data_IF_969176030266
#
_entry.id   IF_969176030266
#
_cell.length_a   1.000
_cell.length_b   1.000
_cell.length_c   1.000
_cell.angle_alpha   90.00
_cell.angle_beta   90.00
_cell.angle_gamma   90.00
#
_symmetry.space_group_name_H-M   'P 1'
#
loop_
_entity.id
_entity.type
_entity.pdbx_description
1 polymer ?
#
# COMPACT_ATOMS: atom_id res chain seq x y z
N UNK A 1 19.03 -33.16 -22.60
CA UNK A 1 20.87 -33.28 -22.57
C UNK A 1 21.42 -33.87 -23.74
N UNK A 2 20.78 -35.58 -23.37
CA UNK A 2 21.48 -36.57 -24.31
C UNK A 2 20.20 -36.72 -25.04
N UNK A 3 19.29 -36.58 -25.63
CA UNK A 3 18.68 -36.33 -26.47
C UNK A 3 18.67 -35.44 -27.82
N UNK A 4 19.41 -34.77 -28.16
CA UNK A 4 20.21 -33.66 -29.19
C UNK A 4 21.30 -34.27 -29.73
N UNK A 5 21.99 -35.41 -28.87
CA UNK A 5 23.16 -36.02 -29.73
C UNK A 5 22.89 -37.08 -31.20
N UNK A 6 21.42 -37.24 -31.42
CA UNK A 6 20.83 -38.41 -32.07
C UNK A 6 20.80 -37.89 -33.56
N UNK A 7 20.88 -36.37 -33.89
CA UNK A 7 20.24 -36.02 -34.72
C UNK A 7 21.37 -36.52 -36.38
N UNK A 8 20.79 -36.45 -37.45
CA UNK A 8 21.88 -37.31 -38.57
C UNK A 8 23.05 -36.05 -39.25
N UNK A 9 22.56 -35.07 -38.48
CA UNK A 9 23.67 -34.01 -39.15
C UNK A 9 24.35 -33.39 -38.37
N UNK A 10 24.47 -34.26 -37.12
CA UNK A 10 25.77 -33.38 -35.96
C UNK A 10 27.28 -33.52 -36.69
N UNK A 11 27.68 -33.88 -37.83
CA UNK A 11 29.27 -34.60 -37.95
C UNK A 11 30.03 -33.08 -38.75
N UNK A 12 29.37 -32.16 -39.14
CA UNK A 12 29.53 -30.69 -39.22
C UNK A 12 30.05 -29.55 -38.27
N UNK A 13 29.74 -30.16 -37.08
CA UNK A 13 29.86 -29.20 -35.96
C UNK A 13 31.03 -29.65 -35.03
N UNK A 14 31.53 -31.07 -34.88
CA UNK A 14 32.44 -31.74 -34.43
C UNK A 14 34.18 -31.39 -34.88
N UNK A 15 34.02 -30.89 -36.04
CA UNK A 15 34.90 -30.66 -36.58
C UNK A 15 35.39 -29.50 -36.77
N UNK A 16 34.45 -28.28 -36.24
CA UNK A 16 35.70 -26.77 -35.41
C UNK A 16 36.02 -26.79 -34.12
N UNK A 17 36.04 -28.10 -33.21
CA UNK A 17 36.58 -27.76 -32.08
C UNK A 17 38.27 -28.30 -32.13
N UNK A 18 38.64 -28.50 -33.40
CA UNK A 18 39.83 -28.49 -33.58
C UNK A 18 40.98 -26.91 -33.76
N UNK A 19 39.78 -25.71 -33.77
CA UNK A 19 40.66 -24.41 -34.33
C UNK A 19 40.18 -23.47 -33.31
N UNK A 20 39.57 -23.97 -32.11
CA UNK A 20 39.73 -23.16 -30.84
C UNK A 20 39.82 -23.91 -29.62
N UNK A 21 41.15 -24.23 -28.99
CA UNK A 21 41.25 -24.84 -27.65
C UNK A 21 40.92 -24.14 -26.34
N UNK A 22 40.43 -22.83 -26.43
CA UNK A 22 40.39 -22.01 -25.46
C UNK A 22 38.72 -22.16 -24.92
N UNK A 23 37.38 -22.95 -25.31
CA UNK A 23 36.72 -22.87 -25.13
C UNK A 23 35.29 -23.73 -24.96
N UNK A 24 36.12 -24.43 -23.54
CA UNK A 24 35.40 -25.25 -22.92
C UNK A 24 34.13 -25.03 -21.68
N UNK A 25 34.67 -23.56 -21.16
CA UNK A 25 33.45 -23.24 -20.12
C UNK A 25 32.66 -22.08 -20.76
N UNK A 26 33.03 -21.32 -21.92
CA UNK A 26 32.20 -20.40 -22.34
C UNK A 26 30.56 -20.57 -23.16
N UNK A 27 30.82 -22.40 -23.81
CA UNK A 27 29.55 -22.72 -24.46
C UNK A 27 28.48 -22.41 -23.77
N UNK A 28 28.17 -22.70 -22.51
CA UNK A 28 27.28 -22.73 -21.57
C UNK A 28 26.89 -21.17 -21.74
N UNK A 29 27.70 -20.27 -21.73
CA UNK A 29 27.23 -18.75 -21.33
C UNK A 29 26.71 -17.94 -22.42
N UNK A 30 26.78 -18.48 -23.88
CA UNK A 30 26.31 -18.02 -24.73
C UNK A 30 24.74 -17.77 -25.19
N UNK A 31 23.77 -18.71 -24.37
CA UNK A 31 22.24 -18.80 -24.88
C UNK A 31 22.25 -18.08 -23.62
N UNK A 32 21.82 -17.79 -22.67
CA UNK A 32 21.14 -17.27 -21.59
C UNK A 32 21.85 -16.06 -20.88
N UNK A 33 21.35 -14.64 -21.79
CA UNK A 33 21.77 -13.51 -21.13
C UNK A 33 20.75 -12.86 -19.59
N UNK A 34 19.80 -13.82 -20.30
CA UNK A 34 18.73 -13.80 -18.87
C UNK A 34 19.51 -13.89 -17.48
N UNK A 35 20.25 -14.95 -17.45
CA UNK A 35 20.85 -15.46 -16.10
C UNK A 35 21.83 -14.58 -15.35
N UNK A 36 22.41 -13.77 -16.10
CA UNK A 36 23.93 -13.03 -15.79
C UNK A 36 23.39 -11.73 -15.21
N UNK A 37 22.08 -11.98 -14.16
CA UNK A 37 21.94 -10.90 -13.79
C UNK A 37 22.46 -11.06 -11.89
N UNK A 38 22.65 -10.24 -11.39
CA UNK A 38 23.46 -9.74 -9.84
C UNK A 38 21.90 -10.19 -9.01
N UNK A 39 22.13 -10.68 -8.21
CA UNK A 39 21.28 -10.70 -7.12
C UNK A 39 20.34 -9.17 -6.71
N UNK A 40 19.56 -8.95 -7.22
CA UNK A 40 17.86 -7.34 -6.61
C UNK A 40 18.91 -7.44 -5.18
N UNK A 41 18.70 -5.79 -4.72
CA UNK A 41 18.79 -5.56 -3.43
C UNK A 41 17.54 -6.42 -2.71
N UNK A 42 17.87 -6.71 -1.35
CA UNK A 42 16.82 -7.13 -0.21
C UNK A 42 15.61 -6.30 -0.11
N UNK A 43 14.41 -6.99 -0.18
CA UNK A 43 13.46 -5.66 0.09
C UNK A 43 13.56 -5.32 1.42
N UNK A 44 13.53 -4.24 1.81
CA UNK A 44 13.54 -3.54 3.00
C UNK A 44 12.66 -4.29 4.31
N UNK A 45 11.40 -4.07 3.92
CA UNK A 45 10.13 -5.29 4.79
C UNK A 45 9.94 -6.35 5.25
N UNK A 46 10.32 -7.23 3.79
CA UNK A 46 10.46 -8.85 3.49
C UNK A 46 11.68 -9.09 4.24
N UNK A 47 12.53 -8.47 4.02
CA UNK A 47 14.10 -9.29 4.51
C UNK A 47 14.30 -8.76 5.73
N UNK A 48 13.29 -8.24 6.78
CA UNK A 48 13.06 -7.78 8.03
C UNK A 48 12.20 -9.24 8.19
N UNK A 49 11.32 -9.34 7.69
CA UNK A 49 10.38 -10.87 7.85
C UNK A 49 11.26 -12.08 8.48
N UNK A 50 12.10 -12.13 6.97
CA UNK A 50 12.82 -13.33 6.78
C UNK A 50 13.98 -13.12 8.12
N UNK A 51 14.24 -12.42 8.52
CA UNK A 51 15.25 -12.29 9.71
C UNK A 51 14.35 -12.78 10.97
N UNK A 52 13.66 -12.08 11.25
CA UNK A 52 12.38 -12.93 12.31
C UNK A 52 11.86 -14.07 12.08
N UNK A 53 11.86 -14.37 10.84
CA UNK A 53 11.36 -16.03 11.28
C UNK A 53 12.48 -16.97 11.09
N UNK A 54 13.98 -16.33 10.57
CA UNK A 54 14.90 -17.02 11.25
C UNK A 54 15.45 -17.22 12.84
N UNK A 55 15.11 -16.17 13.23
CA UNK A 55 15.30 -16.09 15.00
C UNK A 55 14.77 -17.14 15.55
N UNK A 56 15.61 -17.58 16.34
CA UNK A 56 14.88 -19.09 17.43
C UNK A 56 14.50 -18.31 18.87
N UNK A 57 14.61 -16.81 19.30
CA UNK A 57 14.44 -16.03 20.68
C UNK A 57 12.79 -16.19 20.42
N UNK A 58 11.85 -16.87 21.65
CA UNK A 58 10.76 -17.07 21.82
C UNK A 58 10.12 -15.65 22.27
N UNK A 59 10.97 -14.94 22.29
CA UNK A 59 10.79 -13.49 22.91
C UNK A 59 11.11 -12.81 22.01
N UNK A 60 10.60 -12.54 20.46
CA UNK A 60 10.77 -11.79 19.51
C UNK A 60 9.89 -11.10 19.06
N UNK A 61 9.95 -10.14 18.59
CA UNK A 61 8.91 -8.93 17.92
C UNK A 61 9.04 -8.46 16.50
N UNK A 62 8.17 -8.76 16.06
CA UNK A 62 8.06 -8.10 14.41
C UNK A 62 7.43 -6.79 14.64
N UNK A 63 8.04 -5.60 14.27
CA UNK A 63 7.07 -4.36 14.43
C UNK A 63 7.88 -3.34 12.74
N UNK A 64 7.74 -4.38 11.93
CA UNK A 64 8.81 -3.86 10.64
C UNK A 64 7.00 -4.21 9.56
N UNK A 65 6.76 -5.10 10.30
CA UNK A 65 5.59 -5.57 8.94
C UNK A 65 4.32 -4.88 9.20
N UNK A 66 3.48 -4.00 8.17
CA UNK A 66 2.29 -3.73 8.75
C UNK A 66 1.15 -4.52 7.92
N UNK A 67 0.66 -5.32 9.22
CA UNK A 67 -0.63 -6.18 9.75
C UNK A 67 -0.84 -5.93 11.17
N UNK A 68 -2.05 -5.59 11.43
CA UNK A 68 -2.84 -5.88 12.37
C UNK A 68 -2.50 -7.07 12.92
N UNK A 69 -2.14 -7.27 14.50
CA UNK A 69 -2.40 -7.88 15.18
C UNK A 69 -3.11 -7.68 16.10
N UNK A 70 -3.74 -9.11 17.19
CA UNK A 70 -4.75 -8.68 18.24
C UNK A 70 -3.74 -8.96 19.53
N UNK A 71 -4.53 -8.75 20.68
CA UNK A 71 -3.51 -8.67 21.88
C UNK A 71 -3.24 -11.01 22.31
N UNK A 72 -3.42 -11.65 21.42
CA UNK A 72 -2.90 -12.76 21.72
C UNK A 72 -1.68 -12.70 20.48
N UNK A 73 -1.22 -11.72 19.80
CA UNK A 73 -0.17 -11.69 18.92
C UNK A 73 -0.56 -12.47 17.63
N UNK A 74 -2.28 -12.38 17.00
CA UNK A 74 -2.68 -13.30 15.88
C UNK A 74 -3.21 -11.97 15.02
N UNK A 75 -3.14 -12.15 13.35
CA UNK A 75 -4.27 -11.63 12.52
C UNK A 75 -5.29 -12.20 13.17
N UNK A 76 -6.47 -11.10 13.04
CA UNK A 76 -8.04 -11.36 13.43
C UNK A 76 -8.64 -11.93 12.02
N UNK A 77 -9.17 -13.01 11.92
CA UNK A 77 -9.92 -13.25 11.20
C UNK A 77 -11.58 -12.66 11.80
N UNK A 78 -11.90 -11.88 10.62
CA UNK A 78 -13.18 -10.66 11.39
C UNK A 78 -14.72 -11.28 11.23
N UNK A 79 -15.49 -11.38 11.74
CA UNK A 79 -17.05 -12.04 12.29
C UNK A 79 -17.63 -11.60 11.22
N UNK A 80 -17.35 -10.32 10.35
CA UNK A 80 -18.18 -9.63 9.82
C UNK A 80 -18.08 -10.62 7.92
N UNK A 81 -16.45 -11.31 8.05
CA UNK A 81 -15.93 -11.94 6.89
C UNK A 81 -16.58 -13.34 6.97
N UNK A 82 -16.38 -13.76 8.15
CA UNK A 82 -16.71 -15.31 8.93
C UNK A 82 -18.13 -15.60 7.95
N UNK A 83 -19.19 -14.48 8.41
CA UNK A 83 -20.71 -14.57 8.02
C UNK A 83 -20.68 -14.86 6.64
N UNK A 84 -20.07 -13.49 6.04
CA UNK A 84 -20.08 -13.22 4.64
C UNK A 84 -19.89 -14.57 3.83
N UNK A 85 -18.77 -15.43 4.14
CA UNK A 85 -18.48 -16.56 3.56
C UNK A 85 -19.24 -17.24 3.89
N UNK A 86 -19.76 -17.66 4.93
CA UNK A 86 -21.05 -18.72 5.43
C UNK A 86 -21.64 -18.65 4.03
N UNK A 87 -22.58 -17.35 3.95
CA UNK A 87 -23.27 -16.80 3.15
C UNK A 87 -23.10 -17.28 1.32
N UNK A 88 -21.97 -16.79 1.37
CA UNK A 88 -21.51 -17.52 -0.14
C UNK A 88 -21.13 -19.22 -0.44
N UNK A 89 -20.92 -19.52 0.82
CA UNK A 89 -20.54 -21.13 0.54
C UNK A 89 -21.78 -21.61 0.18
N UNK A 90 -23.01 -21.39 0.85
CA UNK A 90 -24.17 -21.20 0.76
C UNK A 90 -24.86 -21.79 -0.74
N UNK A 91 -24.81 -20.16 -1.24
CA UNK A 91 -24.98 -20.30 -2.95
C UNK A 91 -24.18 -21.57 -3.73
N UNK A 92 -23.23 -22.23 -3.37
CA UNK A 92 -22.37 -23.20 -4.64
C UNK A 92 -22.56 -22.39 -5.77
N UNK A 93 -21.90 -21.22 -6.09
CA UNK A 93 -21.91 -20.48 -7.07
C UNK A 93 -20.79 -20.98 -8.13
N UNK A 94 -20.62 -21.39 -9.63
CA UNK A 94 -19.62 -21.74 -10.11
C UNK A 94 -18.57 -20.73 -10.43
N UNK A 95 -17.67 -21.39 -10.19
CA UNK A 95 -16.07 -20.32 -10.57
C UNK A 95 -15.98 -20.02 -12.00
N UNK A 96 -16.21 -19.39 -12.87
CA UNK A 96 -15.98 -18.63 -13.41
C UNK A 96 -15.25 -17.42 -13.43
N UNK A 97 -15.35 -16.74 -15.30
CA UNK A 97 -13.79 -15.31 -15.32
C UNK A 97 -15.06 -14.54 -15.10
N UNK A 98 -14.46 -13.45 -14.41
CA UNK A 98 -15.36 -12.38 -13.89
C UNK A 98 -15.29 -11.19 -15.25
N UNK A 99 -16.07 -10.48 -15.11
CA UNK A 99 -15.57 -9.20 -15.88
C UNK A 99 -14.39 -8.67 -16.12
N UNK A 100 -13.80 -8.13 -16.67
CA UNK A 100 -11.77 -7.47 -17.02
C UNK A 100 -12.23 -6.62 -15.77
N UNK A 101 -13.95 -5.61 -15.71
CA UNK A 101 -12.98 -4.60 -14.48
C UNK A 101 -13.77 -4.81 -13.06
N UNK A 102 -14.27 -6.84 -13.03
CA UNK A 102 -14.84 -7.10 -11.54
C UNK A 102 -15.99 -7.27 -11.47
N UNK A 103 -16.24 -7.58 -9.92
CA UNK A 103 -17.63 -7.60 -9.89
C UNK A 103 -18.51 -6.35 -9.64
N UNK A 104 -19.24 -6.02 -10.79
CA UNK A 104 -20.43 -4.87 -10.74
C UNK A 104 -20.70 -4.64 -9.44
N UNK A 105 -21.24 -5.68 -8.40
CA UNK A 105 -21.54 -5.24 -7.26
C UNK A 105 -20.28 -4.93 -5.98
N UNK A 106 -19.42 -5.12 -6.33
CA UNK A 106 -18.00 -4.86 -5.35
C UNK A 106 -17.56 -3.36 -6.06
N UNK A 107 -17.88 -3.47 -7.81
CA UNK A 107 -17.30 -2.07 -8.11
C UNK A 107 -18.29 -1.40 -7.76
N UNK A 108 -19.93 -1.10 -7.56
CA UNK A 108 -20.69 0.00 -6.52
C UNK A 108 -20.60 0.15 -5.50
N UNK A 109 -20.19 -1.08 -4.62
CA UNK A 109 -20.03 -0.51 -3.25
C UNK A 109 -19.09 -0.13 -3.00
N UNK A 110 -18.03 -0.34 -3.61
CA UNK A 110 -16.32 0.48 -3.45
C UNK A 110 -16.74 1.98 -3.71
N UNK A 111 -17.12 2.41 -4.86
CA UNK A 111 -17.83 3.56 -5.59
C UNK A 111 -18.13 4.33 -4.59
N UNK A 112 -19.58 3.60 -4.07
CA UNK A 112 -20.07 4.35 -2.96
C UNK A 112 -19.32 4.55 -1.44
N UNK A 113 -18.38 3.72 -0.81
CA UNK A 113 -17.59 3.65 0.27
C UNK A 113 -16.47 5.12 -0.39
N UNK A 114 -15.70 5.14 -1.58
CA UNK A 114 -14.86 6.20 -1.28
C UNK A 114 -15.34 7.37 -1.58
N UNK A 115 -16.60 7.47 -2.76
CA UNK A 115 -16.72 8.74 -2.94
C UNK A 115 -17.92 9.27 -2.39
N UNK A 116 -19.11 8.40 -1.60
CA UNK A 116 -20.19 8.77 -0.80
C UNK A 116 -20.89 8.19 -2.16
N UNK A 117 -22.43 7.59 -1.68
CA UNK A 117 -23.52 6.89 -2.21
C UNK A 117 -24.25 8.42 -2.79
N UNK A 118 -24.26 9.71 -2.11
CA UNK A 118 -24.91 10.57 -2.64
C UNK A 118 -24.25 11.55 -3.20
N UNK A 119 -22.55 11.42 -3.23
CA UNK A 119 -21.88 12.38 -4.10
C UNK A 119 -22.67 12.45 -5.76
N UNK A 120 -22.22 14.04 -6.26
CA UNK A 120 -22.89 14.73 -7.33
C UNK A 120 -21.77 13.59 -8.65
N UNK A 121 -20.88 13.19 -8.21
CA UNK A 121 -19.57 12.30 -9.03
C UNK A 121 -20.11 10.85 -9.84
N UNK A 122 -20.94 10.61 -8.17
CA UNK A 122 -21.73 9.12 -8.60
C UNK A 122 -22.99 8.85 -9.10
N UNK A 123 -23.95 9.81 -8.86
CA UNK A 123 -24.96 10.43 -9.09
C UNK A 123 -25.12 10.72 -10.57
N UNK A 124 -23.81 11.37 -11.09
CA UNK A 124 -24.27 11.57 -12.52
C UNK A 124 -23.27 10.82 -13.29
N UNK A 125 -22.93 9.44 -12.48
CA UNK A 125 -21.71 8.66 -13.18
C UNK A 125 -20.78 9.14 -13.78
N UNK A 126 -19.49 9.99 -13.24
CA UNK A 126 -18.42 10.45 -13.84
C UNK A 126 -17.63 9.82 -12.87
N UNK A 127 -17.53 9.42 -12.25
CA UNK A 127 -17.35 7.87 -11.20
C UNK A 127 -16.82 6.44 -11.75
N UNK A 128 -16.09 6.07 -11.98
CA UNK A 128 -15.44 4.86 -12.08
C UNK A 128 -14.88 3.87 -11.46
N UNK A 129 -14.98 2.68 -11.47
CA UNK A 129 -14.30 1.65 -10.10
C UNK A 129 -14.00 0.36 -10.68
N UNK A 130 -12.59 -0.08 -11.01
CA UNK A 130 -12.85 -1.79 -11.40
C UNK A 130 -11.77 -2.37 -9.70
N UNK A 131 -12.29 -3.54 -10.04
CA UNK A 131 -11.75 -4.47 -8.86
C UNK A 131 -10.00 -4.43 -9.53
N UNK A 132 -8.98 -4.42 -8.15
CA UNK A 132 -7.91 -4.85 -8.75
C UNK A 132 -7.04 -5.84 -7.54
N UNK A 133 -5.92 -6.42 -7.81
CA UNK A 133 -5.17 -7.50 -7.06
C UNK A 133 -4.31 -6.43 -5.81
N UNK A 134 -5.21 -6.02 -4.50
CA UNK A 134 -5.24 -5.62 -3.46
C UNK A 134 -4.91 -3.75 -4.11
N UNK A 135 -3.89 -3.16 -2.93
CA UNK A 135 -3.77 -1.71 -3.38
C UNK A 135 -2.49 -1.37 -4.57
N UNK A 136 -1.95 -2.45 -3.93
CA UNK A 136 -0.46 -2.43 -4.81
C UNK A 136 -0.92 -2.61 -7.00
N UNK A 137 -2.17 -4.09 -6.74
CA UNK A 137 -2.56 -3.58 -7.98
C UNK A 137 -3.12 -2.70 -8.53
N UNK A 138 -3.97 -1.85 -7.67
CA UNK A 138 -4.81 -0.59 -8.28
C UNK A 138 -3.83 0.65 -8.20
N UNK A 139 -3.14 0.59 -7.80
CA UNK A 139 -1.58 1.88 -8.53
C UNK A 139 -0.73 1.67 -9.28
N UNK A 140 -0.87 -0.07 -9.53
CA UNK A 140 -0.27 -0.33 -10.51
C UNK A 140 -1.17 -0.13 -12.05
N UNK A 141 -2.04 -0.52 -11.77
CA UNK A 141 -2.95 -0.14 -13.04
C UNK A 141 -3.45 1.40 -13.20
N UNK A 142 -3.17 2.35 -11.92
CA UNK A 142 -3.34 3.66 -12.25
C UNK A 142 -1.84 4.78 -12.83
N UNK A 143 -1.09 3.81 -12.47
CA UNK A 143 0.44 4.01 -12.86
C UNK A 143 0.36 3.36 -14.63
N UNK A 144 0.08 2.41 -15.21
CA UNK A 144 0.14 1.98 -16.45
C UNK A 144 -1.14 2.70 -17.40
N UNK A 145 -2.23 3.00 -16.85
CA UNK A 145 -2.89 4.04 -17.77
C UNK A 145 -2.71 5.08 -17.69
N UNK A 146 -2.25 6.11 -16.62
CA UNK A 146 -1.60 7.48 -16.81
C UNK A 146 0.08 7.28 -17.48
N UNK A 147 0.25 5.85 -17.63
CA UNK A 147 1.76 6.27 -18.31
C UNK A 147 1.36 5.94 -20.34
N UNK A 148 0.01 5.44 -20.50
CA UNK A 148 -0.41 5.06 -22.01
C UNK A 148 -1.40 6.66 -22.15
N UNK A 149 -1.38 7.76 -21.37
CA UNK A 149 -2.11 8.51 -21.88
C UNK A 149 -1.73 10.14 -21.39
N UNK A 150 -0.72 10.40 -20.86
CA UNK A 150 0.26 11.27 -20.16
C UNK A 150 1.70 10.73 -19.81
N UNK A 151 2.52 10.42 -20.76
CA UNK A 151 3.74 9.45 -20.57
C UNK A 151 4.98 10.20 -20.52
N UNK A 152 4.64 11.94 -20.80
CA UNK A 152 6.00 12.81 -20.55
C UNK A 152 5.53 13.39 -18.85
N UNK A 153 4.64 13.25 -17.85
CA UNK A 153 4.37 13.78 -16.62
C UNK A 153 5.22 12.92 -15.75
N UNK A 154 5.53 13.62 -14.80
CA UNK A 154 6.66 13.39 -14.25
C UNK A 154 5.53 13.15 -12.60
N UNK A 155 6.45 11.70 -11.67
CA UNK A 155 5.08 11.67 -10.84
C UNK A 155 6.02 12.11 -9.70
N UNK A 156 5.39 12.45 -8.57
CA UNK A 156 5.88 13.06 -7.13
C UNK A 156 5.45 12.52 -6.18
N UNK A 157 6.36 12.04 -5.40
CA UNK A 157 5.81 11.47 -4.02
C UNK A 157 6.15 11.60 -3.46
N UNK A 158 5.74 11.95 -1.67
CA UNK A 158 6.07 12.49 -0.61
C UNK A 158 7.88 11.82 -0.53
N UNK A 159 8.16 12.87 0.24
CA UNK A 159 9.31 12.10 1.35
C UNK A 159 9.28 12.06 2.84
N UNK A 160 9.46 11.25 3.48
CA UNK A 160 9.70 9.94 2.81
C UNK A 160 7.92 9.36 2.43
N UNK A 161 8.46 8.09 1.57
CA UNK A 161 6.92 7.53 1.65
C UNK A 161 7.12 5.87 1.49
N UNK A 162 5.66 5.66 1.71
CA UNK A 162 5.99 4.14 1.00
C UNK A 162 6.84 3.38 0.29
N UNK A 163 8.07 2.39 0.28
CA UNK A 163 8.89 2.32 -0.34
C UNK A 163 8.45 1.74 -1.77
N UNK A 164 7.24 0.98 -2.01
CA UNK A 164 6.95 0.16 -3.25
C UNK A 164 6.29 1.87 -4.39
N UNK A 165 6.28 2.62 -3.61
CA UNK A 165 5.34 3.70 -4.80
C UNK A 165 6.47 4.27 -5.86
N UNK A 166 8.11 4.10 -5.63
CA UNK A 166 9.06 4.66 -6.08
C UNK A 166 9.31 3.45 -7.52
N UNK A 167 9.37 2.32 -6.85
CA UNK A 167 9.29 1.01 -7.65
C UNK A 167 8.50 0.99 -8.73
N UNK A 168 7.17 1.24 -8.09
CA UNK A 168 5.64 0.77 -9.25
C UNK A 168 5.49 1.73 -10.37
N UNK A 169 6.08 3.43 -9.81
CA UNK A 169 5.67 4.40 -10.91
C UNK A 169 6.97 4.21 -12.30
N UNK A 170 8.47 4.20 -11.31
CA UNK A 170 9.45 3.36 -12.04
C UNK A 170 9.61 2.90 -13.14
N UNK A 171 8.67 1.12 -12.85
CA UNK A 171 8.45 0.30 -13.65
C UNK A 171 7.36 0.22 -14.64
N UNK A 172 6.46 0.96 -14.16
CA UNK A 172 5.63 1.80 -15.15
C UNK A 172 6.43 2.80 -16.04
N UNK A 173 6.96 3.59 -16.24
CA UNK A 173 8.07 3.87 -16.96
C UNK A 173 7.92 5.80 -16.29
N UNK A 174 7.81 5.91 -15.68
CA UNK A 174 7.66 6.98 -15.11
C UNK A 174 9.35 7.73 -14.75
N UNK A 175 9.62 8.96 -14.68
CA UNK A 175 10.34 9.59 -13.98
C UNK A 175 9.45 9.84 -12.68
N UNK A 176 10.33 9.54 -11.54
CA UNK A 176 9.71 10.23 -10.17
C UNK A 176 10.72 10.49 -8.95
N UNK A 177 9.96 11.79 -8.66
CA UNK A 177 10.71 12.99 -8.04
C UNK A 177 10.10 13.06 -6.85
N UNK A 178 10.38 13.35 -5.70
CA UNK A 178 10.33 13.59 -3.87
C UNK A 178 9.82 15.05 -4.07
N UNK A 179 8.88 15.37 -2.91
CA UNK A 179 8.29 16.82 -2.51
C UNK A 179 8.54 16.29 -0.88
N UNK A 180 8.84 17.54 -0.25
CA UNK A 180 9.12 17.61 1.05
C UNK A 180 7.65 16.82 1.89
N UNK A 181 7.21 16.31 2.62
CA UNK A 181 6.42 16.13 3.69
C UNK A 181 6.75 15.89 4.98
N UNK A 182 7.81 15.21 5.74
CA UNK A 182 8.48 14.83 7.23
C UNK A 182 9.29 15.68 7.83
N UNK A 183 9.27 16.74 8.44
CA UNK A 183 10.38 17.57 9.75
C UNK A 183 10.60 16.67 10.45
N UNK A 184 12.10 15.83 10.40
CA UNK A 184 12.56 15.25 11.60
C UNK A 184 12.67 16.16 13.00
N UNK A 185 12.93 17.20 12.75
CA UNK A 185 12.83 18.50 13.77
C UNK A 185 11.52 18.81 14.55
N UNK A 186 10.90 18.44 14.31
CA UNK A 186 9.04 19.04 14.68
C UNK A 186 8.54 17.72 14.39
N UNK A 187 9.07 16.37 14.12
CA UNK A 187 8.55 15.24 14.13
C UNK A 187 6.72 15.25 13.50
N UNK A 188 7.02 16.15 12.45
CA UNK A 188 5.60 16.32 11.86
C UNK A 188 5.35 16.49 10.29
N UNK A 189 4.15 17.44 9.97
CA UNK A 189 4.96 17.54 8.27
C UNK A 189 5.23 18.44 8.32
N UNK A 190 6.01 18.59 7.39
CA UNK A 190 6.58 20.09 6.90
C UNK A 190 5.92 20.71 5.38
N UNK A 191 4.40 21.15 5.52
CA UNK A 191 3.89 21.82 5.34
C UNK A 191 4.29 22.67 4.52
N UNK A 192 5.05 23.68 4.82
CA UNK A 192 5.42 24.84 3.94
C UNK A 192 6.24 24.26 2.86
N UNK A 193 7.22 23.43 3.34
CA UNK A 193 7.86 22.57 1.71
C UNK A 193 7.11 22.23 1.44
N UNK A 194 6.00 21.27 1.60
CA UNK A 194 5.02 20.60 0.91
C UNK A 194 4.52 21.15 -0.62
N UNK A 195 3.62 22.43 0.70
CA UNK A 195 3.05 23.37 -0.47
C UNK A 195 3.77 24.06 -1.33
N UNK A 196 5.50 24.63 -1.45
CA UNK A 196 6.21 25.52 -2.39
C UNK A 196 6.56 24.22 -3.06
N UNK A 197 6.45 23.32 -3.13
CA UNK A 197 7.02 22.19 -3.84
C UNK A 197 6.01 21.79 -4.98
N UNK A 198 4.83 21.90 -4.37
CA UNK A 198 3.59 21.39 -4.99
C UNK A 198 3.19 23.00 -6.12
N UNK A 199 3.08 24.01 -5.73
CA UNK A 199 3.42 25.23 -6.57
C UNK A 199 4.11 25.49 -8.05
N UNK A 200 5.26 24.41 -7.34
CA UNK A 200 6.50 24.46 -8.03
C UNK A 200 6.21 23.46 -9.44
N UNK A 201 6.18 22.45 -9.21
CA UNK A 201 5.57 21.43 -10.37
C UNK A 201 5.02 21.69 -11.27
N UNK A 202 5.39 20.96 -12.62
CA UNK A 202 5.31 21.13 -13.56
C UNK A 202 3.82 21.04 -14.12
N UNK A 203 3.19 21.77 -14.50
CA UNK A 203 1.73 21.09 -15.27
C UNK A 203 1.54 19.81 -15.58
N UNK A 204 0.49 18.81 -14.84
CA UNK A 204 0.06 17.90 -15.51
C UNK A 204 1.22 16.53 -14.87
N UNK A 205 1.77 16.97 -14.01
CA UNK A 205 2.23 16.18 -13.03
C UNK A 205 0.97 15.82 -11.91
N UNK A 206 1.68 14.10 -12.05
CA UNK A 206 0.98 13.30 -11.14
C UNK A 206 1.74 13.58 -9.71
N UNK A 207 0.92 13.66 -8.70
CA UNK A 207 1.04 13.81 -6.97
C UNK A 207 -0.16 12.48 -6.43
N UNK A 208 1.36 12.08 -5.94
CA UNK A 208 0.66 10.61 -5.24
C UNK A 208 0.85 10.93 -3.80
N UNK A 209 -0.91 11.35 -3.16
CA UNK A 209 -0.87 11.23 -1.91
C UNK A 209 -1.29 10.42 -1.14
N UNK A 210 -0.70 10.48 0.25
CA UNK A 210 -1.74 9.22 1.44
C UNK A 210 -2.98 10.10 1.80
N UNK A 211 -3.80 9.67 1.69
CA UNK A 211 -5.37 9.98 2.24
C UNK A 211 -5.48 9.86 3.78
N UNK A 212 -4.94 8.70 4.41
CA UNK A 212 -4.76 9.09 6.02
C UNK A 212 -3.48 8.16 6.17
N UNK A 213 -3.68 8.40 7.08
CA UNK A 213 -2.38 7.23 7.76
C UNK A 213 -1.66 7.24 7.46
N UNK A 214 -0.68 8.28 7.06
CA UNK A 214 0.44 8.34 6.10
C UNK A 214 1.46 7.29 6.61
N UNK A 215 1.93 6.19 5.55
CA UNK A 215 3.31 5.46 5.34
C UNK A 215 4.27 5.85 5.20
N UNK A 216 5.39 6.13 5.77
CA UNK A 216 5.66 5.34 6.95
C UNK A 216 5.45 6.80 8.23
N UNK A 217 4.96 7.28 8.20
CA UNK A 217 5.19 8.41 9.04
C UNK A 217 4.19 8.65 10.59
N UNK A 218 2.97 8.29 9.92
CA UNK A 218 1.66 8.48 11.04
C UNK A 218 1.53 9.24 11.09
N UNK A 219 2.20 10.95 10.68
CA UNK A 219 1.79 12.29 10.00
C UNK A 219 0.84 12.28 9.59
N UNK A 220 -0.38 12.98 9.39
CA UNK A 220 -1.38 13.42 8.69
C UNK A 220 -1.51 15.18 8.29
N UNK A 221 -2.02 15.33 7.19
CA UNK A 221 -2.22 16.69 6.89
C UNK A 221 -3.80 16.97 7.50
N UNK A 222 -3.87 18.07 8.83
CA UNK A 222 -4.90 18.69 8.79
C UNK A 222 -6.16 18.88 7.67
N UNK A 223 -7.28 19.48 8.25
CA UNK A 223 -8.20 19.29 7.18
C UNK A 223 -7.96 21.24 6.55
N UNK A 224 -7.57 22.49 7.46
CA UNK A 224 -7.06 23.27 6.84
C UNK A 224 -5.88 22.86 5.95
N UNK A 225 -5.08 22.09 6.00
CA UNK A 225 -3.97 22.17 4.98
C UNK A 225 -4.39 21.14 3.84
N UNK A 226 -5.40 19.87 3.95
CA UNK A 226 -5.78 19.52 2.87
C UNK A 226 -6.55 20.66 2.09
N UNK A 227 -7.23 22.10 2.18
CA UNK A 227 -7.75 22.95 1.82
C UNK A 227 -6.80 23.75 0.98
N UNK A 228 -5.50 24.17 1.47
CA UNK A 228 -4.92 24.60 0.29
C UNK A 228 -3.75 23.66 -0.27
N UNK A 229 -3.70 22.73 0.01
CA UNK A 229 -3.27 21.52 -0.56
C UNK A 229 -4.08 21.25 -2.22
N UNK A 230 -5.74 20.73 -1.84
CA UNK A 230 -6.55 20.98 -2.81
C UNK A 230 -6.13 22.15 -3.47
N UNK A 231 -6.88 23.51 -3.41
CA UNK A 231 -6.60 24.42 -3.90
C UNK A 231 -5.53 24.55 -5.34
N UNK A 232 -4.28 24.59 -4.42
CA UNK A 232 -2.70 24.57 -5.26
C UNK A 232 -2.80 23.03 -6.49
N UNK A 233 -3.23 21.98 -5.89
CA UNK A 233 -3.38 21.02 -7.38
C UNK A 233 -4.08 21.03 -8.19
N UNK A 234 -5.59 21.66 -7.72
CA UNK A 234 -6.09 22.46 -9.06
C UNK A 234 -5.83 23.55 -9.50
N UNK A 235 -5.27 24.54 -8.78
CA UNK A 235 -4.79 25.51 -9.42
C UNK A 235 -3.87 25.76 -10.79
N UNK A 236 -2.48 24.36 -10.36
CA UNK A 236 -1.75 23.93 -10.92
C UNK A 236 -1.93 23.29 -12.20
N UNK A 237 -3.27 22.51 -12.57
CA UNK A 237 -3.40 21.59 -13.30
C UNK A 237 -2.88 19.92 -12.68
N UNK A 238 -2.52 19.59 -11.60
CA UNK A 238 -1.93 18.92 -11.05
C UNK A 238 -3.04 17.82 -11.63
N UNK A 239 -2.51 16.42 -11.59
CA UNK A 239 -3.13 14.93 -11.46
C UNK A 239 -3.02 14.44 -10.19
N UNK A 240 -4.34 14.51 -9.08
CA UNK A 240 -3.93 14.27 -7.59
C UNK A 240 -4.15 12.14 -8.07
N UNK A 241 -3.49 11.42 -7.02
CA UNK A 241 -3.41 9.79 -7.38
C UNK A 241 -3.22 9.78 -6.08
N UNK A 242 -4.74 9.17 -5.19
CA UNK A 242 -4.75 9.15 -3.36
C UNK A 242 -4.38 7.80 -2.89
N UNK A 243 -3.49 7.24 -2.17
CA UNK A 243 -3.50 6.32 -1.88
C UNK A 243 -4.44 5.87 -0.23
N UNK A 244 -5.67 5.33 -0.59
CA UNK A 244 -6.25 5.01 0.67
C UNK A 244 -6.03 3.24 1.26
N UNK A 245 -4.96 3.18 1.69
CA UNK A 245 -4.68 1.62 2.21
C UNK A 245 -5.27 1.34 3.42
N UNK A 246 -5.77 2.82 4.31
CA UNK A 246 -6.13 2.16 5.64
C UNK A 246 -6.86 3.27 6.01
N UNK A 247 -7.99 3.33 5.45
CA UNK A 247 -9.58 3.54 5.44
C UNK A 247 -9.87 3.23 6.54
N UNK A 248 -10.74 3.94 7.98
CA UNK A 248 -10.94 3.61 9.18
C UNK A 248 -9.92 3.47 9.89
N UNK A 249 -8.66 3.44 10.00
CA UNK A 249 -7.95 3.27 10.90
C UNK A 249 -7.23 4.75 11.72
N UNK A 250 -7.58 5.75 11.40
CA UNK A 250 -7.33 7.13 11.26
C UNK A 250 -8.26 7.56 12.30
N UNK A 251 -9.39 8.23 11.77
CA UNK A 251 -10.43 8.54 12.79
C UNK A 251 -11.73 8.13 12.36
N UNK A 252 -11.58 7.52 11.57
CA UNK A 252 -13.13 6.73 10.90
C UNK A 252 -13.38 6.49 9.34
N UNK A 253 -14.09 5.73 8.75
CA UNK A 253 -14.02 5.18 7.46
C UNK A 253 -14.46 6.95 6.71
N UNK A 254 -15.54 7.45 7.19
CA UNK A 254 -16.27 8.52 7.36
C UNK A 254 -15.09 9.90 6.71
N UNK A 255 -14.34 10.17 8.29
CA UNK A 255 -13.60 11.16 8.22
C UNK A 255 -11.98 10.86 7.35
N UNK A 256 -11.85 9.87 7.65
CA UNK A 256 -10.24 9.19 6.64
C UNK A 256 -11.15 9.37 5.17
N UNK A 257 -12.27 9.37 4.96
CA UNK A 257 -12.83 9.57 3.21
C UNK A 257 -12.92 11.04 3.19
N UNK A 258 -13.02 11.84 4.04
CA UNK A 258 -13.33 12.92 3.60
C UNK A 258 -12.65 13.50 2.38
N UNK A 259 -10.95 13.64 2.56
CA UNK A 259 -10.41 14.10 1.51
C UNK A 259 -10.74 13.70 0.32
N UNK A 260 -11.03 12.51 -0.28
CA UNK A 260 -11.44 11.79 -1.62
C UNK A 260 -12.41 12.59 -1.89
N UNK A 261 -13.82 12.92 -1.26
CA UNK A 261 -14.63 13.62 -1.61
C UNK A 261 -14.58 15.24 -1.91
N UNK A 262 -13.48 15.89 -1.45
CA UNK A 262 -13.60 17.13 -1.60
C UNK A 262 -12.56 17.07 -2.47
N UNK A 263 -11.07 16.36 -2.97
CA UNK A 263 -11.01 16.10 -4.39
C UNK A 263 -12.10 16.20 -5.58
N UNK A 264 -12.97 15.07 -5.12
CA UNK A 264 -13.96 14.65 -5.68
C UNK A 264 -15.09 15.90 -6.83
N UNK A 265 -15.28 16.96 -5.22
CA UNK A 265 -15.70 18.23 -5.38
C UNK A 265 -15.23 19.52 -5.94
N UNK A 266 -13.83 19.08 -5.74
CA UNK A 266 -13.60 20.51 -6.68
C UNK A 266 -12.93 20.27 -8.13
N UNK A 267 -13.27 19.05 -8.89
CA UNK A 267 -13.21 18.43 -10.17
C UNK A 267 -12.01 18.19 -10.80
N UNK A 268 -11.96 17.79 -11.75
CA UNK A 268 -10.81 17.26 -12.68
C UNK A 268 -10.58 15.70 -12.29
N UNK A 269 -9.15 15.31 -12.78
CA UNK A 269 -9.46 14.13 -13.17
C UNK A 269 -8.81 13.60 -11.47
N UNK A 270 -9.33 12.83 -10.70
CA UNK A 270 -8.99 11.98 -9.79
C UNK A 270 -8.51 10.79 -9.70
N UNK A 271 -7.55 10.14 -9.16
CA UNK A 271 -7.54 8.59 -8.94
C UNK A 271 -7.54 8.02 -7.43
N UNK A 272 -8.09 7.17 -7.28
CA UNK A 272 -8.33 6.48 -5.59
C UNK A 272 -7.87 5.01 -6.06
N UNK A 273 -6.19 4.53 -4.78
CA UNK A 273 -6.29 3.48 -4.82
C UNK A 273 -6.39 2.95 -3.92
N UNK A 274 -7.65 1.93 -3.39
CA UNK A 274 -8.18 1.22 -2.08
C UNK A 274 -7.41 0.06 -2.42
N UNK A 275 -7.28 -0.28 -0.66
CA UNK A 275 -6.97 -1.84 -0.06
C UNK A 275 -8.12 -2.19 0.89
N UNK A 276 -8.44 -3.92 0.91
CA UNK A 276 -9.31 -3.82 1.93
C UNK A 276 -8.39 -4.94 2.87
N UNK A 277 -7.19 -5.58 2.16
CA UNK A 277 -5.80 -5.92 3.20
C UNK A 277 -5.84 -5.60 4.63
N UNK A 278 -6.32 -4.75 5.20
CA UNK A 278 -6.35 -4.25 6.69
C UNK A 278 -7.47 -4.20 7.28
N UNK A 279 -8.56 -2.98 6.12
CA UNK A 279 -9.95 -2.62 6.94
C UNK A 279 -10.45 -3.97 7.26
N UNK A 280 -10.30 -5.11 6.36
CA UNK A 280 -11.03 -6.27 6.22
C UNK A 280 -10.41 -7.50 6.91
N UNK A 281 -9.23 -6.97 7.04
CA UNK A 281 -8.03 -8.19 7.73
C UNK A 281 -7.91 -9.50 6.63
N UNK A 282 -8.17 -9.32 5.20
CA UNK A 282 -8.08 -10.00 3.87
C UNK A 282 -6.79 -9.59 3.40
N UNK A 283 -5.65 -9.43 3.98
CA UNK A 283 -4.15 -9.70 3.24
C UNK A 283 -3.90 -10.45 2.54
N UNK A 284 -3.97 -11.67 2.40
CA UNK A 284 -3.76 -12.95 1.38
C UNK A 284 -4.59 -12.93 0.27
N UNK A 285 -5.78 -12.28 0.12
CA UNK A 285 -7.06 -12.37 -0.62
C UNK A 285 -6.71 -11.53 -1.55
N UNK A 286 -5.88 -10.76 -1.33
CA UNK A 286 -5.70 -9.36 -2.43
C UNK A 286 -6.99 -8.45 -2.92
N UNK A 287 -7.37 -7.78 -1.83
CA UNK A 287 -8.80 -7.27 -2.51
C UNK A 287 -8.82 -5.32 -2.33
N UNK A 288 -8.68 -5.35 -3.48
CA UNK A 288 -8.37 -3.69 -3.48
C UNK A 288 -9.14 -3.03 -4.98
N UNK A 289 -8.85 -2.04 -5.45
CA UNK A 289 -9.83 -1.17 -6.15
C UNK A 289 -9.40 -0.07 -6.73
N UNK A 290 -8.95 0.29 -8.03
CA UNK A 290 -9.07 1.54 -8.61
C UNK A 290 -10.54 2.61 -9.23
N UNK A 291 -10.48 3.39 -8.42
CA UNK A 291 -11.48 4.10 -8.60
C UNK A 291 -10.84 5.47 -9.51
N UNK A 292 -12.03 6.06 -10.36
CA UNK A 292 -11.38 7.53 -11.02
C UNK A 292 -12.43 8.56 -11.13
N UNK A 293 -12.44 9.45 -11.21
CA UNK A 293 -13.26 10.78 -11.18
C UNK A 293 -12.63 11.12 -12.47
N UNK A 294 -13.94 11.61 -13.12
CA UNK A 294 -13.86 12.09 -14.75
C UNK A 294 -14.72 13.39 -14.76
N UNK A 295 -14.61 14.38 -15.99
CA UNK A 295 -14.87 15.79 -15.76
C UNK A 295 -17.00 15.51 -16.22
N UNK A 296 -17.29 14.12 -17.12
CA UNK A 296 -18.24 13.70 -17.69
C UNK A 296 -18.52 11.91 -17.75
N UNK A 297 -19.47 11.72 -17.56
CA UNK A 297 -20.13 10.46 -17.67
C UNK A 297 -19.60 9.94 -19.16
N UNK A 298 -19.54 10.35 -20.43
CA UNK A 298 -19.04 10.32 -21.41
C UNK A 298 -17.46 9.93 -21.09
N UNK A 299 -16.93 10.78 -20.99
CA UNK A 299 -15.07 10.71 -20.25
C UNK A 299 -14.88 9.71 -19.77
N UNK A 300 -15.98 9.54 -18.17
CA UNK A 300 -15.82 8.12 -17.35
C UNK A 300 -16.04 6.82 -18.54
N UNK A 301 -16.63 6.81 -19.24
CA UNK A 301 -17.16 5.58 -19.65
C UNK A 301 -15.73 5.44 -20.89
N UNK A 302 -15.36 6.17 -21.40
CA UNK A 302 -14.14 6.02 -22.08
C UNK A 302 -13.07 5.83 -21.45
N UNK A 303 -12.54 6.32 -20.16
CA UNK A 303 -11.60 5.66 -19.62
C UNK A 303 -11.74 4.72 -19.07
N UNK A 304 -13.15 3.98 -18.48
CA UNK A 304 -13.44 2.38 -17.65
C UNK A 304 -13.01 1.86 -19.49
N UNK A 305 -13.18 1.57 -20.85
CA UNK A 305 -12.99 1.17 -22.16
C UNK A 305 -11.36 0.96 -21.89
N UNK A 306 -10.62 2.05 -21.94
CA UNK A 306 -9.55 1.53 -22.14
C UNK A 306 -8.65 1.26 -20.61
N UNK A 307 -8.38 1.68 -19.02
CA UNK A 307 -8.72 0.67 -18.51
C UNK A 307 -8.64 -0.65 -18.49
N UNK A 308 -9.73 -1.01 -18.90
CA UNK A 308 -10.15 -2.74 -19.32
C UNK A 308 -9.38 -3.33 -20.15
N UNK A 309 -8.68 -2.52 -21.13
CA UNK A 309 -7.09 -3.42 -21.73
C UNK A 309 -5.97 -2.63 -20.92
N UNK A 310 -5.68 -2.15 -19.63
CA UNK A 310 -4.78 -2.20 -18.94
C UNK A 310 -4.68 -3.21 -18.33
N UNK A 311 -5.74 -3.79 -17.72
CA UNK A 311 -6.06 -4.75 -16.87
C UNK A 311 -5.79 -5.85 -17.28
N UNK A 312 -6.79 -6.09 -18.98
CA UNK A 312 -6.58 -7.26 -19.64
C UNK A 312 -5.03 -8.04 -19.88
N UNK A 313 -4.02 -6.92 -19.64
CA UNK A 313 -2.64 -7.16 -20.46
C UNK A 313 -2.11 -7.58 -18.74
N UNK A 314 -2.37 -6.84 -17.85
CA UNK A 314 -2.00 -6.85 -16.47
C UNK A 314 -1.99 -8.33 -16.18
N UNK A 315 -3.29 -8.90 -15.85
CA UNK A 315 -3.60 -10.09 -15.29
C UNK A 315 -4.85 -10.45 -15.48
N UNK A 316 -5.50 -10.59 -17.10
CA UNK A 316 -7.14 -10.42 -17.56
C UNK A 316 -7.65 -10.31 -16.88
N UNK A 317 -8.07 -10.60 -15.39
CA UNK A 317 -9.63 -9.95 -14.60
C UNK A 317 -9.31 -10.61 -13.22
N UNK A 318 -10.10 -10.01 -12.38
CA UNK A 318 -9.52 -9.96 -11.12
C UNK A 318 -9.60 -11.51 -10.68
N UNK A 319 -9.73 -11.72 -8.77
CA UNK A 319 -9.90 -12.80 -8.18
C UNK A 319 -11.07 -12.60 -8.12
N UNK A 320 -11.97 -13.72 -7.61
CA UNK A 320 -13.37 -13.44 -6.97
C UNK A 320 -13.41 -13.51 -5.97
N UNK A 321 -13.40 -14.51 -4.97
CA UNK A 321 -13.39 -14.43 -3.77
C UNK A 321 -13.47 -13.40 -2.66
N UNK A 322 -12.16 -12.84 -2.50
CA UNK A 322 -12.57 -11.89 -1.72
C UNK A 322 -13.03 -10.51 -2.27
N UNK A 323 -13.35 -10.78 -3.29
CA UNK A 323 -13.81 -9.30 -4.06
C UNK A 323 -15.58 -9.38 -3.38
N UNK A 324 -16.02 -10.76 -3.99
CA UNK A 324 -17.47 -11.24 -3.20
C UNK A 324 -17.46 -11.27 -1.66
N UNK A 325 -16.11 -11.54 -0.67
CA UNK A 325 -16.88 -11.11 0.83
C UNK A 325 -17.17 -9.64 0.91
N UNK A 326 -15.84 -9.16 0.45
CA UNK A 326 -16.01 -7.57 0.58
C UNK A 326 -17.47 -6.45 -0.41
N UNK A 327 -17.56 -7.40 -0.76
CA UNK A 327 -19.24 -7.04 -1.86
C UNK A 327 -20.47 -7.39 -0.93
N UNK A 328 -20.33 -8.61 -0.14
CA UNK A 328 -21.41 -9.05 0.60
C UNK A 328 -21.54 -8.29 1.89
N UNK A 329 -20.67 -7.81 2.23
CA UNK A 329 -20.24 -7.31 3.66
C UNK A 329 -20.63 -6.20 3.34
N UNK A 330 -20.58 -5.12 2.59
CA UNK A 330 -20.73 -3.80 1.87
C UNK A 330 -22.59 -3.44 1.97
N UNK A 331 -22.69 -4.58 0.97
CA UNK A 331 -24.08 -4.38 0.61
C UNK A 331 -24.96 -5.01 2.01
N UNK A 332 -24.57 -5.42 2.51
CA UNK A 332 -25.76 -6.27 3.70
C UNK A 332 -25.59 -5.54 5.25
N UNK A 333 -26.62 -4.71 5.25
CA UNK A 333 -26.34 -3.41 6.48
C UNK A 333 -25.80 -4.36 7.81
N UNK A 334 -26.46 -5.11 8.46
CA UNK A 334 -26.12 -5.88 9.78
C UNK A 334 -24.72 -5.90 9.37
N UNK A 335 -23.82 -6.47 8.45
CA UNK A 335 -22.66 -7.14 8.34
C UNK A 335 -21.88 -5.83 7.92
N UNK A 336 -22.49 -4.92 7.15
CA UNK A 336 -21.80 -3.62 7.14
C UNK A 336 -21.38 -2.87 8.74
N UNK A 337 -22.40 -2.87 9.39
CA UNK A 337 -22.59 -2.58 10.64
C UNK A 337 -21.15 -3.18 11.71
N UNK A 338 -21.62 -4.02 11.86
CA UNK A 338 -20.49 -5.23 11.90
C UNK A 338 -18.65 -5.14 11.85
N UNK A 339 -18.71 -4.58 10.41
CA UNK A 339 -17.32 -4.48 9.85
C UNK A 339 -17.23 -3.13 11.14
N UNK A 340 -17.74 -2.28 10.34
CA UNK A 340 -17.71 -0.96 10.78
C UNK A 340 -17.53 -0.76 12.51
N UNK A 341 -17.97 -1.41 13.32
CA UNK A 341 -17.40 -2.03 14.71
C UNK A 341 -16.44 -2.49 15.10
N UNK A 342 -15.86 -3.50 14.31
CA UNK A 342 -14.61 -4.48 14.25
C UNK A 342 -13.28 -3.80 14.10
N UNK A 343 -13.79 -3.02 12.88
CA UNK A 343 -12.80 -2.12 12.45
C UNK A 343 -12.88 -0.32 13.40
N UNK A 344 -13.72 -0.20 14.41
CA UNK A 344 -13.39 1.06 14.94
C UNK A 344 -12.88 0.28 16.44
N UNK A 345 -12.90 -0.94 16.97
CA UNK A 345 -12.21 -2.25 17.94
C UNK A 345 -10.77 -1.88 17.30
N UNK A 346 -10.50 -1.95 16.59
CA UNK A 346 -9.05 -2.16 15.72
C UNK A 346 -8.64 -0.82 16.12
N UNK A 347 -9.06 0.26 15.72
CA UNK A 347 -8.88 1.43 15.45
C UNK A 347 -8.27 2.02 17.48
N UNK A 348 -9.51 2.07 17.88
CA UNK A 348 -9.55 2.40 19.34
C UNK A 348 -7.87 1.68 20.33
N UNK A 349 -7.95 0.25 19.86
CA UNK A 349 -6.94 -0.84 20.25
C UNK A 349 -5.62 0.14 19.75
N UNK A 350 -5.29 0.26 18.53
CA UNK A 350 -4.01 0.99 18.11
C UNK A 350 -3.88 2.40 19.21
N UNK A 351 -4.79 3.37 19.41
CA UNK A 351 -4.52 4.69 19.81
C UNK A 351 -4.35 3.82 21.78
N UNK A 352 -4.77 3.24 21.96
CA UNK A 352 -4.45 2.65 23.43
C UNK A 352 -2.96 2.06 23.65
N UNK A 353 -2.30 1.36 22.53
CA UNK A 353 -1.31 1.31 22.02
C UNK A 353 -0.27 2.09 22.10
N UNK A 354 -0.78 2.94 21.31
CA UNK A 354 0.20 4.33 21.47
C UNK A 354 0.31 5.05 22.50
N UNK A 355 -0.57 5.51 23.93
CA UNK A 355 -1.04 5.96 24.51
C UNK A 355 0.15 4.90 25.87
N UNK A 356 0.18 3.81 25.29
CA UNK A 356 0.56 2.73 26.74
C UNK A 356 1.93 2.78 26.43
N UNK A 357 2.74 3.26 24.90
CA UNK A 357 4.34 3.14 24.58
C UNK A 357 4.43 4.45 24.99
N UNK A 358 4.01 5.85 24.94
CA UNK A 358 4.33 6.84 25.32
C UNK A 358 4.43 7.47 27.19
N UNK A 359 3.25 6.77 27.64
CA UNK A 359 3.29 6.74 29.07
C UNK A 359 4.35 6.11 29.38
N UNK A 360 4.53 4.40 29.27
CA UNK A 360 5.57 4.04 29.66
C UNK A 360 7.30 4.37 29.28
N UNK A 361 7.64 4.55 28.27
CA UNK A 361 8.93 5.46 27.82
C UNK A 361 9.24 6.73 28.84
N UNK A 362 8.08 7.62 28.90
CA UNK A 362 7.86 9.10 29.78
C UNK A 362 8.65 8.42 31.01
N UNK A 363 8.09 7.27 31.43
CA UNK A 363 8.70 6.99 33.05
C UNK A 363 9.95 6.05 33.06
N UNK A 364 10.12 5.62 31.87
CA UNK A 364 11.37 4.63 32.17
C UNK A 364 12.68 5.53 31.12
N UNK A 365 12.46 6.27 30.06
CA UNK A 365 13.49 7.46 29.61
C UNK A 365 13.15 9.30 30.00
N UNK A 366 12.66 9.44 31.25
CA UNK A 366 12.01 10.84 31.29
C UNK A 366 12.83 11.85 30.24
N UNK A 367 14.20 11.72 29.94
CA UNK A 367 14.85 12.87 29.29
C UNK A 367 14.64 12.67 27.25
N UNK A 368 13.23 12.11 26.90
CA UNK A 368 13.51 11.68 25.64
C UNK A 368 11.85 12.03 25.61
N UNK A 369 11.70 12.54 24.59
CA UNK A 369 10.18 13.09 23.88
C UNK A 369 10.13 12.12 23.07
N UNK A 370 8.74 11.36 23.36
CA UNK A 370 8.29 10.71 22.19
C UNK A 370 6.14 11.12 21.99
N UNK A 371 6.10 12.24 22.76
CA UNK A 371 4.47 12.83 22.62
C UNK A 371 4.05 12.99 21.50
N UNK A 372 4.68 13.48 20.27
CA UNK A 372 4.85 12.96 18.89
C UNK A 372 3.69 11.45 18.28
N UNK A 373 4.39 10.56 19.55
CA UNK A 373 3.54 9.27 18.88
C UNK A 373 1.98 9.23 19.02
N UNK A 374 1.59 9.88 19.74
CA UNK A 374 -0.10 9.74 20.21
C UNK A 374 -0.34 10.88 19.47
N UNK A 375 0.08 12.11 18.57
CA UNK A 375 -0.19 12.91 17.48
C UNK A 375 -0.09 11.81 16.03
N UNK A 376 0.29 10.89 16.08
CA UNK A 376 0.52 10.29 14.38
C UNK A 376 -0.63 8.91 14.93
N UNK A 377 -1.31 8.65 13.32
CA UNK A 377 -2.00 7.94 13.24
C UNK A 377 -2.24 6.86 12.62
N UNK A 378 -3.01 5.85 12.16
CA UNK A 378 -2.95 4.39 11.72
C UNK A 378 -2.08 3.47 12.47
N UNK A 379 -1.46 2.88 11.76
CA UNK A 379 -0.87 1.61 12.05
C UNK A 379 0.74 1.48 12.25
N UNK A 380 1.09 2.59 12.09
CA UNK A 380 2.64 3.26 11.79
C UNK A 380 2.97 4.31 12.62
N UNK A 381 4.08 4.29 13.47
CA UNK A 381 4.78 5.46 14.05
C UNK A 381 6.34 5.58 13.19
N UNK A 382 6.36 6.63 12.96
CA UNK A 382 8.15 7.04 12.91
C UNK A 382 8.81 7.20 14.32
N UNK A 383 9.51 6.05 15.08
CA UNK A 383 9.54 6.43 16.45
C UNK A 383 10.75 7.51 16.45
N UNK A 384 11.34 8.08 15.51
CA UNK A 384 12.50 8.56 15.71
C UNK A 384 13.83 7.95 16.12
N UNK A 385 13.80 6.63 16.35
CA UNK A 385 15.01 6.24 16.51
C UNK A 385 15.76 5.70 15.35
N UNK A 386 17.41 5.72 15.24
CA UNK A 386 18.60 6.31 14.39
C UNK A 386 18.64 4.30 13.84
N UNK A 387 19.07 4.14 12.70
CA UNK A 387 19.67 3.35 12.09
C UNK A 387 20.23 2.65 13.21
N UNK A 388 21.27 2.94 13.83
CA UNK A 388 22.11 2.32 14.67
C UNK A 388 21.35 1.81 16.10
N UNK A 389 19.90 2.45 16.48
CA UNK A 389 19.76 1.77 17.50
C UNK A 389 18.71 1.18 17.24
N UNK A 390 18.21 0.94 15.67
CA UNK A 390 16.92 -0.10 15.51
C UNK A 390 17.97 -1.44 15.57
N UNK A 391 19.45 -1.03 14.69
CA UNK A 391 20.09 -2.28 14.69
C UNK A 391 20.72 -2.76 15.98
N UNK A 392 20.99 -2.28 16.90
CA UNK A 392 20.88 -2.75 18.31
C UNK A 392 19.49 -3.47 18.96
N UNK A 393 18.54 -2.96 18.72
CA UNK A 393 17.40 -3.48 19.19
C UNK A 393 16.98 -5.31 18.38
N UNK A 394 17.38 -5.04 17.10
CA UNK A 394 17.28 -6.21 16.46
C UNK A 394 18.52 -7.24 16.82
N UNK A 395 19.87 -7.10 17.38
CA UNK A 395 20.82 -7.77 17.62
C UNK A 395 20.63 -8.57 19.07
N UNK A 396 20.28 -7.37 20.16
CA UNK A 396 20.45 -7.57 21.06
C UNK A 396 19.40 -7.82 22.06
N UNK A 397 18.00 -7.25 21.38
CA UNK A 397 16.61 -8.27 21.67
C UNK A 397 15.61 -8.62 20.84
N UNK A 398 15.79 -9.06 19.86
CA UNK A 398 15.17 -9.36 18.51
C UNK A 398 14.04 -8.89 18.62
N UNK A 399 14.09 -7.18 18.72
CA UNK A 399 12.92 -6.60 18.50
C UNK A 399 13.20 -5.89 16.90
N UNK A 400 12.51 -6.29 15.94
CA UNK A 400 12.39 -5.99 14.45
C UNK A 400 11.96 -5.22 14.15
N UNK A 401 12.27 -3.67 13.81
CA UNK A 401 11.61 -2.53 13.11
C UNK A 401 12.47 -2.07 11.49
N UNK A 402 12.00 -1.59 11.31
CA UNK A 402 12.30 -1.18 9.38
C UNK A 402 13.59 0.29 10.08
N UNK A 403 14.44 0.14 10.05
CA UNK A 403 16.28 0.89 9.58
C UNK A 403 15.86 2.16 9.40
N UNK A 404 14.44 2.81 8.85
CA UNK A 404 14.35 4.09 9.15
C UNK A 404 13.78 4.42 10.92
N UNK A 405 13.39 3.98 11.36
CA UNK A 405 12.68 4.28 12.85
C UNK A 405 11.24 3.58 12.43
N UNK A 406 11.01 3.46 11.78
CA UNK A 406 9.54 2.98 11.23
C UNK A 406 9.14 1.76 12.39
N UNK A 407 8.08 1.95 13.09
CA UNK A 407 7.36 0.63 13.93
C UNK A 407 6.17 0.38 13.60
N UNK A 408 5.75 -0.55 13.55
CA UNK A 408 4.01 -0.67 13.16
C UNK A 408 3.69 -0.26 14.98
N UNK A 409 2.75 0.11 14.89
CA UNK A 409 2.14 0.02 16.25
C UNK A 409 1.08 -0.70 16.66
N UNK A 410 0.41 -1.27 15.24
CA UNK A 410 -0.63 -2.29 15.91
C UNK A 410 -0.02 -3.65 16.10
N UNK A 411 1.33 -3.92 15.76
CA UNK A 411 1.85 -4.83 16.24
C UNK A 411 2.45 -5.15 17.76
N UNK A 412 2.20 -4.01 18.58
CA UNK A 412 2.34 -3.99 20.39
C UNK A 412 0.67 -4.43 20.74
N UNK A 413 1.44 -5.44 21.48
CA UNK A 413 0.22 -5.86 22.70
C UNK A 413 0.41 -5.76 24.33
N UNK A 414 -0.30 -6.18 25.20
CA UNK A 414 0.15 -6.05 26.42
C UNK A 414 0.87 -7.06 26.65
N UNK A 415 1.00 -8.40 26.54
CA UNK A 415 2.33 -9.27 26.47
C UNK A 415 3.66 -8.45 25.80
N UNK A 416 3.48 -7.99 25.12
CA UNK A 416 4.96 -7.36 24.37
C UNK A 416 5.59 -6.00 24.42
N UNK A 417 4.42 -5.18 24.89
CA UNK A 417 5.11 -3.64 25.13
C UNK A 417 6.31 -3.36 26.06
N UNK A 418 5.94 -4.38 27.29
CA UNK A 418 6.79 -3.87 28.52
C UNK A 418 8.37 -4.40 28.00
N UNK A 419 8.92 -5.42 27.17
CA UNK A 419 9.92 -5.59 26.17
C UNK A 419 10.22 -4.64 25.76
N UNK A 420 9.38 -4.07 24.60
CA UNK A 420 9.47 -3.34 23.71
C UNK A 420 10.37 -2.17 24.26
N UNK A 421 9.61 -1.68 25.15
CA UNK A 421 9.77 -0.04 26.02
C UNK A 421 11.51 -0.31 27.01
N UNK A 422 11.16 -1.20 27.33
CA UNK A 422 12.99 -2.20 27.83
C UNK A 422 13.69 -1.98 27.18
N UNK A 423 13.73 -2.21 25.95
CA UNK A 423 14.53 -2.58 25.17
C UNK A 423 15.06 -1.62 24.00
N UNK A 424 13.62 -0.44 24.13
CA UNK A 424 14.22 1.01 23.39
C UNK A 424 14.95 1.88 24.56
N UNK A 425 14.58 1.71 25.40
CA UNK A 425 14.83 2.69 26.94
C UNK A 425 16.37 2.16 26.85
N UNK A 426 17.39 1.05 26.82
CA UNK A 426 18.40 0.41 26.39
C UNK A 426 19.44 1.05 25.31
N UNK A 427 19.00 1.70 24.67
CA UNK A 427 19.34 1.99 23.01
C UNK A 427 19.18 3.31 23.10
N UNK A 428 18.69 4.10 23.93
CA UNK A 428 18.34 5.70 23.88
C UNK A 428 19.44 6.11 24.41
#
# INVERSE_FOLDING_TARGET
VAVLCNLPHSNHYCRQRQIFPYYHDDCFHIFTPVFRHRNGPRDPILGITEAFNADQNPAKVNLGVGVYYDDNGKVPLLECVKKAEAILMEKFAPRTYLPIEGLAAYDKAVQELVFGADSDVVKEKRAITAQAIGGTGALKLGADFLQRFTPNSEVWISDPSWENHRALFESAGFKVNAYPYYDAATRGVNFAGMLDALKSMPEGSIVLLHACCHNPTGADLTDEQWTDVIAVVTQRNLIPFLDMAYQGFGDGIEADGKVVRRFAEAGGALFVSNSFSKSFSLYGERVGALSIAASSAEEAARIMSQLKRVIRTNYSNPPTHGGQVVATVLATPELRQLWEEELAGMRVRIREMRNAFVSKLKEQAPGHDFDFVVQQRGMFSYSGLTKEQVGKLRENNSIYAVDTGRICVAALNNKNINNVIEAITKVL
#
